data_IF_991229177235
#
_entry.id   IF_991229177235
#
_cell.length_a   1.000
_cell.length_b   1.000
_cell.length_c   1.000
_cell.angle_alpha   90.00
_cell.angle_beta   90.00
_cell.angle_gamma   90.00
#
_symmetry.space_group_name_H-M   'P 1'
#
loop_
_entity.id
_entity.type
_entity.pdbx_description
1 polymer ?
#
# COMPACT_ATOMS: atom_id res chain seq x y z
N UNK A 1 58.69 7.67 -10.87
CA UNK A 1 57.52 7.51 -10.04
C UNK A 1 57.22 8.21 -9.87
N UNK A 2 55.44 7.46 -10.35
CA UNK A 2 54.01 8.12 -10.72
C UNK A 2 53.93 8.76 -9.89
N UNK A 3 53.83 9.71 -9.52
CA UNK A 3 53.00 10.89 -8.21
C UNK A 3 51.94 11.08 -8.61
N UNK A 4 51.25 10.13 -7.43
CA UNK A 4 50.03 10.30 -7.01
C UNK A 4 48.86 11.57 -6.65
N UNK A 5 48.04 12.19 -7.40
CA UNK A 5 47.29 13.28 -7.15
C UNK A 5 45.85 12.44 -6.75
N UNK A 6 45.47 12.22 -5.80
CA UNK A 6 44.52 12.25 -5.12
C UNK A 6 43.10 13.29 -5.64
N UNK A 7 42.65 12.47 -6.74
CA UNK A 7 41.33 13.24 -6.81
C UNK A 7 40.42 13.44 -5.99
N UNK A 8 40.08 14.16 -5.52
CA UNK A 8 39.35 15.07 -4.59
C UNK A 8 37.75 14.15 -4.70
N UNK A 9 37.04 13.79 -3.60
CA UNK A 9 35.54 13.39 -3.51
C UNK A 9 34.63 14.56 -3.83
N UNK A 10 33.46 13.68 -5.22
CA UNK A 10 32.44 14.68 -5.29
C UNK A 10 31.51 13.55 -5.23
N UNK A 11 30.62 12.40 -4.91
CA UNK A 11 29.92 11.85 -4.93
C UNK A 11 28.89 12.36 -4.29
N UNK A 12 27.99 13.34 -5.11
CA UNK A 12 27.02 13.64 -5.19
C UNK A 12 25.74 12.49 -4.53
N UNK A 13 25.56 12.34 -3.67
CA UNK A 13 24.53 11.51 -3.16
C UNK A 13 23.19 12.10 -3.03
N UNK A 14 22.52 12.02 -4.34
CA UNK A 14 21.52 12.23 -4.62
C UNK A 14 20.60 11.08 -3.83
N UNK A 15 20.25 11.63 -2.40
CA UNK A 15 18.93 11.24 -2.23
C UNK A 15 17.84 11.28 -2.77
N UNK A 16 17.68 10.93 -3.56
CA UNK A 16 15.86 10.60 -3.79
C UNK A 16 14.88 9.59 -2.87
N UNK A 17 14.55 10.65 -1.93
CA UNK A 17 13.77 10.48 -0.58
C UNK A 17 12.64 9.69 -1.92
N UNK A 18 12.56 8.33 -1.90
CA UNK A 18 11.47 7.92 -2.40
C UNK A 18 10.08 7.99 -1.36
N UNK A 19 9.50 8.99 -1.77
CA UNK A 19 8.12 9.23 -1.60
C UNK A 19 7.65 8.09 -2.06
N UNK A 20 6.89 7.25 -0.78
CA UNK A 20 6.21 6.03 -1.26
C UNK A 20 4.78 6.99 -1.33
N UNK A 21 4.65 6.81 -3.15
CA UNK A 21 3.36 7.46 -3.08
C UNK A 21 2.87 6.31 -2.60
N UNK A 22 1.80 7.05 -2.27
CA UNK A 22 0.94 6.53 -1.12
C UNK A 22 -0.15 5.66 -1.72
N UNK A 23 -0.43 4.24 -1.91
CA UNK A 23 -0.98 3.81 -2.90
C UNK A 23 -1.74 2.74 -1.86
N UNK A 24 -2.95 2.80 -1.99
CA UNK A 24 -4.21 2.22 -1.18
C UNK A 24 -4.66 1.16 -2.22
N UNK A 25 -4.90 -0.15 -1.29
CA UNK A 25 -5.09 -1.67 -1.16
C UNK A 25 -6.76 -1.93 -0.26
N UNK A 26 -7.52 -2.65 -1.06
CA UNK A 26 -8.54 -3.05 -0.35
C UNK A 26 -8.12 -4.34 0.16
N UNK A 27 -8.12 -4.88 1.29
CA UNK A 27 -7.60 -6.25 1.62
C UNK A 27 -8.64 -6.75 2.66
N UNK A 28 -9.15 -8.34 2.16
CA UNK A 28 -9.92 -8.97 2.88
C UNK A 28 -9.24 -9.75 3.87
N UNK A 29 -9.60 -9.38 5.30
CA UNK A 29 -9.06 -9.64 6.50
C UNK A 29 -9.90 -10.63 7.47
N UNK A 30 -9.25 -12.18 7.32
CA UNK A 30 -10.08 -13.25 7.80
C UNK A 30 -10.14 -13.39 9.44
N UNK A 31 -9.02 -12.63 9.95
CA UNK A 31 -9.02 -12.38 11.58
C UNK A 31 -10.21 -10.99 11.71
N UNK A 32 -10.42 -10.50 11.17
CA UNK A 32 -11.63 -9.14 11.55
C UNK A 32 -12.58 -9.61 11.10
N UNK A 33 -12.39 -10.33 9.69
CA UNK A 33 -13.95 -10.62 9.01
C UNK A 33 -14.64 -9.22 8.37
N UNK A 34 -13.60 -8.32 7.71
CA UNK A 34 -13.54 -6.71 7.29
C UNK A 34 -12.99 -6.52 6.39
N UNK A 35 -13.46 -5.99 5.60
CA UNK A 35 -12.54 -5.21 4.24
C UNK A 35 -11.89 -3.85 4.54
N UNK A 36 -10.90 -3.93 4.72
CA UNK A 36 -9.76 -2.63 5.83
C UNK A 36 -9.06 -2.38 4.04
N UNK A 37 -8.62 -0.71 4.27
CA UNK A 37 -7.82 -0.19 3.37
C UNK A 37 -6.39 0.19 4.27
N UNK A 38 -5.31 -0.17 2.83
CA UNK A 38 -3.92 -0.53 4.09
C UNK A 38 -3.65 0.39 2.55
N UNK A 39 -2.39 1.19 3.17
CA UNK A 39 -1.37 1.88 2.41
C UNK A 39 -0.32 1.34 1.99
N UNK A 40 0.23 0.24 2.65
CA UNK A 40 1.39 -1.10 2.56
C UNK A 40 1.03 -1.70 1.55
N UNK A 41 2.01 -2.32 0.60
CA UNK A 41 1.52 -3.54 -0.52
C UNK A 41 1.04 -4.62 0.30
N UNK A 42 -0.08 -5.30 0.05
CA UNK A 42 -0.57 -6.67 1.16
C UNK A 42 0.34 -7.75 0.77
N UNK A 43 0.51 -8.32 1.71
CA UNK A 43 1.24 -10.03 0.72
C UNK A 43 -0.11 -11.03 1.51
N UNK A 44 -0.58 -11.55 0.03
CA UNK A 44 -1.91 -12.99 0.32
C UNK A 44 -0.83 -13.97 0.04
N UNK A 45 -1.26 -14.64 1.65
CA UNK A 45 -0.61 -15.62 1.65
C UNK A 45 -1.83 -17.04 1.84
N UNK A 46 -1.82 -18.36 1.96
CA UNK A 46 -2.95 -19.00 2.06
C UNK A 46 -3.11 -19.43 3.46
N UNK A 47 -2.18 -19.24 4.34
CA UNK A 47 -2.38 -19.47 5.78
C UNK A 47 -2.10 -18.22 6.40
N UNK A 48 -2.00 -17.02 5.71
CA UNK A 48 -2.42 -15.51 6.15
C UNK A 48 -3.65 -15.16 7.01
N UNK A 49 -3.58 -13.97 7.16
CA UNK A 49 -5.16 -13.55 7.37
C UNK A 49 -5.84 -12.59 6.62
N UNK A 50 -5.14 -11.81 5.14
CA UNK A 50 -5.57 -11.29 4.16
C UNK A 50 -5.68 -12.64 3.03
N UNK A 51 -6.95 -12.95 3.08
CA UNK A 51 -7.92 -14.19 2.39
C UNK A 51 -7.64 -13.45 0.22
N UNK A 52 -7.79 -11.80 0.51
CA UNK A 52 -7.78 -11.22 -0.92
C UNK A 52 -7.17 -9.78 -0.79
N UNK A 53 -6.46 -9.29 -2.04
CA UNK A 53 -6.27 -7.67 -1.98
C UNK A 53 -6.74 -7.50 -3.64
N UNK A 54 -7.07 -5.97 -3.25
CA UNK A 54 -7.67 -5.28 -4.85
C UNK A 54 -7.18 -4.03 -4.55
N UNK A 55 -5.91 -3.60 -6.11
CA UNK A 55 -5.44 -2.22 -5.93
C UNK A 55 -4.58 -2.23 -6.45
N UNK A 56 -2.95 -1.53 -6.65
CA UNK A 56 -2.89 -0.18 -5.92
C UNK A 56 -4.07 0.90 -6.36
N UNK A 57 -4.72 1.47 -5.72
CA UNK A 57 -5.69 2.60 -6.14
C UNK A 57 -4.62 4.24 -5.91
N UNK A 58 -5.10 4.87 -6.73
CA UNK A 58 -4.09 6.31 -6.42
C UNK A 58 -5.08 7.24 -5.48
N UNK A 59 -5.97 6.99 -5.10
CA UNK A 59 -6.65 7.86 -3.88
C UNK A 59 -7.51 6.90 -2.86
N UNK A 60 -7.58 7.61 -2.07
CA UNK A 60 -8.52 6.80 -0.15
C UNK A 60 -9.75 6.72 -1.10
N UNK A 61 -10.35 7.99 -1.88
CA UNK A 61 -12.10 7.88 -2.55
C UNK A 61 -11.97 6.82 -3.23
N UNK A 62 -10.99 6.14 -3.99
CA UNK A 62 -11.06 5.01 -5.22
C UNK A 62 -11.15 3.90 -4.80
N UNK A 63 -10.33 3.70 -3.35
CA UNK A 63 -10.14 2.74 -2.85
C UNK A 63 -11.74 2.59 -1.72
N UNK A 64 -12.07 3.40 -1.49
CA UNK A 64 -13.52 2.96 -0.78
C UNK A 64 -14.57 2.84 -1.63
N UNK A 65 -14.66 2.98 -2.86
CA UNK A 65 -15.42 2.68 -4.24
C UNK A 65 -15.37 1.41 -4.67
N UNK A 66 -13.96 0.89 -4.47
CA UNK A 66 -13.82 -0.35 -4.85
C UNK A 66 -14.16 -1.32 -3.69
N UNK A 67 -13.59 -1.13 -2.64
CA UNK A 67 -14.41 -1.84 -1.28
C UNK A 67 -16.26 -1.44 -1.01
N UNK A 68 -16.71 -0.59 -1.91
CA UNK A 68 -18.28 -0.97 -1.61
C UNK A 68 -18.52 -2.00 -2.92
N UNK A 69 -17.70 -2.15 -4.05
CA UNK A 69 -17.90 -2.53 -5.43
C UNK A 69 -18.04 -4.38 -5.25
N UNK A 70 -16.74 -4.74 -3.61
CA UNK A 70 -16.09 -5.86 -4.13
C UNK A 70 -17.53 -6.50 -2.78
N UNK A 71 -17.84 -7.69 -3.97
CA UNK A 71 -19.03 -8.26 -3.05
C UNK A 71 -18.66 -9.41 -1.88
N UNK A 72 -17.44 -9.69 -1.63
CA UNK A 72 -16.57 -10.10 -0.62
C UNK A 72 -16.36 -9.37 0.53
N UNK A 73 -16.60 -7.96 0.50
CA UNK A 73 -16.67 -7.28 1.14
C UNK A 73 -18.45 -6.96 2.51
N UNK A 74 -18.32 -7.67 3.57
CA UNK A 74 -19.47 -6.94 3.97
C UNK A 74 -19.55 -5.13 4.02
N UNK A 75 -20.82 -5.58 3.05
CA UNK A 75 -21.63 -3.99 2.70
C UNK A 75 -21.08 -2.98 3.97
N UNK A 76 -20.73 -2.06 4.56
CA UNK A 76 -21.35 -1.31 5.45
C UNK A 76 -22.32 -0.29 5.17
N UNK A 77 -23.09 0.00 4.46
CA UNK A 77 -24.06 0.55 3.82
C UNK A 77 -25.34 -0.09 5.27
N UNK A 78 -25.04 -0.81 6.00
CA UNK A 78 -25.94 -1.31 7.48
C UNK A 78 -25.14 -0.39 8.33
N UNK A 79 -25.54 0.95 8.50
CA UNK A 79 -25.36 1.52 9.88
C UNK A 79 -24.75 3.00 9.81
N UNK A 80 -25.85 3.97 9.41
CA UNK A 80 -25.56 4.97 9.52
C UNK A 80 -26.68 5.92 10.33
N UNK A 81 -26.90 6.27 11.18
CA UNK A 81 -27.99 6.56 11.88
C UNK A 81 -29.03 7.57 10.99
N UNK A 82 -30.36 7.20 11.21
CA UNK A 82 -31.90 7.76 11.01
C UNK A 82 -32.87 7.02 11.25
#
# INVERSE_FOLDING_TARGET
MIRTVLTAALVMAVATAAWAEDRFWVVGNRATNKCEIVTSNPVVTIMGDIWFASGPFKSLDDAKLARSTINACPNKDITSED
#
